data_IF_609040945036
#
_entry.id   IF_609040945036
#
_cell.length_a   1.000
_cell.length_b   1.000
_cell.length_c   1.000
_cell.angle_alpha   90.00
_cell.angle_beta   90.00
_cell.angle_gamma   90.00
#
_symmetry.space_group_name_H-M   'P 1'
#
loop_
_entity.id
_entity.type
_entity.pdbx_description
1 polymer ?
#
# COMPACT_ATOMS: atom_id res chain seq x y z
N UNK A 1 19.98 48.40 -11.39
CA UNK A 1 19.09 47.62 -11.30
C UNK A 1 19.06 46.25 -11.14
N UNK A 2 19.17 45.48 -9.47
CA UNK A 2 19.57 44.23 -9.17
C UNK A 2 17.89 43.45 -9.18
N UNK A 3 18.21 42.27 -9.94
CA UNK A 3 16.93 41.33 -10.01
C UNK A 3 17.13 40.41 -8.69
N UNK A 4 16.09 40.84 -8.05
CA UNK A 4 15.34 40.18 -6.72
C UNK A 4 15.20 39.10 -6.28
N UNK A 5 15.66 38.37 -7.06
CA UNK A 5 15.37 36.88 -6.64
C UNK A 5 16.56 35.25 -6.86
N UNK A 6 17.19 35.47 -5.84
CA UNK A 6 18.38 34.56 -5.80
C UNK A 6 17.67 33.46 -4.74
N UNK A 7 17.37 32.28 -5.87
CA UNK A 7 17.53 31.16 -5.72
C UNK A 7 15.96 30.27 -4.62
N UNK A 8 15.84 29.41 -5.56
CA UNK A 8 14.51 28.54 -4.24
C UNK A 8 15.05 28.16 -2.83
N UNK A 9 16.70 28.45 -2.59
CA UNK A 9 16.94 27.94 -1.18
C UNK A 9 16.67 29.18 -0.14
N UNK A 10 16.45 30.40 -0.97
CA UNK A 10 16.03 31.75 0.27
C UNK A 10 14.46 31.33 0.36
N UNK A 11 13.82 30.65 -0.47
CA UNK A 11 12.48 30.39 -0.37
C UNK A 11 12.17 29.30 0.83
N UNK A 12 13.41 28.64 0.71
CA UNK A 12 13.23 27.39 1.88
C UNK A 12 14.28 27.80 3.51
N UNK A 13 14.77 28.79 3.11
CA UNK A 13 15.50 29.38 3.95
C UNK A 13 15.15 30.89 5.03
N UNK A 14 13.89 31.04 4.39
CA UNK A 14 13.17 32.34 5.03
C UNK A 14 12.72 31.78 6.33
N UNK A 15 12.91 31.91 7.46
CA UNK A 15 12.96 31.26 8.57
C UNK A 15 11.74 30.71 9.21
N UNK A 16 10.95 32.08 9.43
CA UNK A 16 9.36 32.26 9.76
C UNK A 16 8.27 31.57 8.76
N UNK A 17 8.62 31.91 7.90
CA UNK A 17 7.52 31.20 6.83
C UNK A 17 7.56 30.09 6.52
N UNK A 18 9.00 29.46 6.05
CA UNK A 18 9.03 28.42 5.31
C UNK A 18 8.51 27.24 6.19
N UNK A 19 8.09 26.78 7.63
CA UNK A 19 7.26 25.89 8.34
C UNK A 19 5.67 25.79 7.87
N UNK A 20 5.26 27.05 7.52
CA UNK A 20 3.87 26.77 7.11
C UNK A 20 3.56 26.11 6.01
N UNK A 21 4.04 26.32 5.12
CA UNK A 21 4.30 26.31 3.31
C UNK A 21 4.62 24.55 3.77
N UNK A 22 5.47 24.30 4.18
CA UNK A 22 6.24 22.93 4.34
C UNK A 22 5.00 22.14 5.39
N UNK A 23 4.71 22.66 6.19
CA UNK A 23 3.37 21.88 7.02
C UNK A 23 2.14 22.01 6.37
N UNK A 24 2.05 22.57 5.36
CA UNK A 24 0.23 22.58 4.53
C UNK A 24 1.40 20.95 3.23
N UNK A 25 2.67 21.37 3.22
CA UNK A 25 3.01 20.01 1.50
C UNK A 25 2.90 18.79 3.03
N UNK A 26 3.18 18.89 3.84
CA UNK A 26 3.62 17.58 4.69
C UNK A 26 2.55 16.84 4.95
N UNK A 27 0.89 17.77 5.53
CA UNK A 27 -0.31 17.32 5.72
C UNK A 27 -0.66 16.54 4.56
N UNK A 28 -0.75 17.60 3.38
CA UNK A 28 -1.28 17.30 1.67
C UNK A 28 -0.76 15.60 1.53
N UNK A 29 0.61 15.79 1.04
CA UNK A 29 1.39 14.39 1.22
C UNK A 29 1.45 13.37 1.67
N UNK A 30 1.24 13.65 2.98
CA UNK A 30 1.08 12.55 4.36
C UNK A 30 -0.40 11.69 4.39
N UNK A 31 -1.28 12.91 3.85
CA UNK A 31 -2.95 12.09 3.37
C UNK A 31 -2.93 11.51 2.25
N UNK A 32 -2.02 11.68 1.49
CA UNK A 32 -2.39 10.99 0.05
C UNK A 32 -1.46 10.06 0.16
N UNK A 33 -0.52 9.72 0.68
CA UNK A 33 0.28 8.56 1.04
C UNK A 33 -0.28 8.05 2.05
N UNK A 34 -1.38 8.24 3.43
CA UNK A 34 -1.97 7.45 4.20
C UNK A 34 -2.92 7.06 3.15
N UNK A 35 -3.78 7.76 2.58
CA UNK A 35 -4.67 6.77 1.35
C UNK A 35 -4.42 5.66 0.38
N UNK A 36 -2.91 5.75 0.08
CA UNK A 36 -2.15 4.72 -0.97
C UNK A 36 -2.30 4.12 -0.11
N UNK A 37 -1.53 4.14 1.24
CA UNK A 37 -1.22 2.83 2.23
C UNK A 37 -2.69 2.00 2.89
N UNK A 38 -3.34 3.08 3.03
CA UNK A 38 -5.07 2.23 3.69
C UNK A 38 -5.28 1.22 2.22
N UNK A 39 -5.42 2.03 1.41
CA UNK A 39 -5.72 0.85 -0.16
C UNK A 39 -5.11 -0.14 -0.48
N UNK A 40 -3.62 -0.22 0.09
CA UNK A 40 -2.98 -1.00 -0.14
C UNK A 40 -2.69 -2.11 0.99
N UNK A 41 -3.15 -1.63 2.19
CA UNK A 41 -3.30 -2.84 2.81
C UNK A 41 -4.88 -3.54 2.45
N UNK A 42 -5.81 -2.67 2.55
CA UNK A 42 -6.98 -3.28 2.17
C UNK A 42 -6.89 -4.46 1.23
N UNK A 43 -6.31 -4.22 -0.33
CA UNK A 43 -6.30 -5.10 -0.89
C UNK A 43 -5.26 -5.99 -0.80
N UNK A 44 -4.33 -6.43 0.11
CA UNK A 44 -3.38 -7.14 0.54
C UNK A 44 -3.99 -8.00 1.59
N UNK A 45 -5.27 -7.48 2.56
CA UNK A 45 -5.69 -8.32 3.49
C UNK A 45 -6.97 -9.42 2.94
N UNK A 46 -7.65 -8.28 1.32
CA UNK A 46 -8.45 -9.93 0.90
C UNK A 46 -7.30 -10.72 0.15
N UNK A 47 -6.19 -10.29 -0.39
CA UNK A 47 -5.42 -11.45 -1.23
C UNK A 47 -4.98 -12.44 -0.32
N UNK A 48 -4.66 -11.88 1.18
CA UNK A 48 -4.08 -13.16 1.95
C UNK A 48 -5.38 -13.83 2.26
N UNK A 49 -6.40 -13.60 2.66
CA UNK A 49 -7.74 -13.95 2.99
C UNK A 49 -8.14 -15.35 1.84
N UNK A 50 -8.09 -15.01 0.53
CA UNK A 50 -8.53 -15.83 -1.15
C UNK A 50 -7.19 -16.61 -0.75
N UNK A 51 -5.86 -16.14 -0.90
CA UNK A 51 -5.08 -17.36 -0.67
C UNK A 51 -5.03 -18.72 0.54
N UNK A 52 -5.28 -18.20 1.43
CA UNK A 52 -5.98 -19.12 2.56
C UNK A 52 -7.44 -20.19 2.00
N UNK A 53 -7.60 -19.84 1.68
CA UNK A 53 -8.94 -20.42 1.04
C UNK A 53 -8.60 -21.12 -0.39
N UNK A 54 -8.06 -20.42 -0.96
CA UNK A 54 -7.69 -21.35 -2.17
C UNK A 54 -7.01 -22.47 -1.64
N UNK A 55 -5.71 -22.81 -0.73
CA UNK A 55 -4.78 -23.45 0.30
C UNK A 55 -5.75 -24.52 0.44
N UNK A 56 -6.54 -24.03 1.08
CA UNK A 56 -7.88 -25.31 1.51
C UNK A 56 -8.87 -25.55 0.39
N UNK A 57 -8.90 -25.21 -0.60
CA UNK A 57 -9.60 -26.12 -1.81
C UNK A 57 -8.98 -26.87 -2.09
N UNK A 58 -7.63 -26.43 -2.52
CA UNK A 58 -6.75 -27.50 -3.32
C UNK A 58 -6.45 -29.31 -2.61
N UNK A 59 -6.15 -28.64 -1.53
CA UNK A 59 -6.31 -29.92 -0.07
C UNK A 59 -7.77 -30.89 -0.39
N UNK A 60 -8.71 -30.18 -0.09
CA UNK A 60 -10.06 -30.99 -0.33
C UNK A 60 -10.25 -31.80 -1.95
N UNK A 61 -9.77 -30.73 -3.25
CA UNK A 61 -9.81 -31.54 -4.53
C UNK A 61 -8.87 -32.96 -4.82
N UNK A 62 -7.57 -32.54 -4.09
CA UNK A 62 -6.43 -34.26 -3.78
C UNK A 62 -6.99 -34.85 -2.81
N UNK A 63 -8.34 -34.69 -1.80
CA UNK A 63 -8.40 -35.96 -1.00
C UNK A 63 -10.10 -36.51 -1.90
N UNK A 64 -10.25 -35.80 -2.38
CA UNK A 64 -11.62 -36.65 -3.65
C UNK A 64 -11.10 -37.43 -4.23
N UNK A 65 -10.22 -36.95 -5.26
CA UNK A 65 -9.06 -37.96 -5.91
C UNK A 65 -8.58 -38.93 -5.36
N UNK A 66 -8.60 -39.66 -4.54
CA UNK A 66 -8.50 -41.10 -3.99
C UNK A 66 -9.59 -41.83 -4.42
N UNK A 67 -9.66 -42.61 -5.59
CA UNK A 67 -10.79 -43.58 -6.11
C UNK A 67 -10.76 -44.78 -4.95
N UNK A 68 -11.60 -44.68 -4.44
CA UNK A 68 -12.00 -45.98 -3.69
C UNK A 68 -12.41 -47.09 -5.09
N UNK A 69 -10.98 -47.42 -5.49
CA UNK A 69 -10.61 -48.66 -6.00
C UNK A 69 -9.89 -49.68 -5.16
N UNK A 70 -10.32 -50.10 -3.88
CA UNK A 70 -10.50 -51.21 -3.55
C UNK A 70 -10.75 -52.38 -4.20
N UNK A 71 -10.85 -52.97 -5.01
CA UNK A 71 -11.62 -54.25 -5.86
C UNK A 71 -12.46 -54.88 -5.24
N UNK A 72 -13.21 -55.16 -5.31
CA UNK A 72 -14.32 -56.59 -5.07
C UNK A 72 -13.35 -57.77 -5.46
N UNK A 73 -12.79 -58.67 -4.51
CA UNK A 73 -13.17 -60.05 -4.65
C UNK A 73 -12.98 -60.42 -3.52
#
# INVERSE_FOLDING_TARGET
MQPYFYSFSEFIAMGKHGVFVWSCWAITVGMMLAFVFYSRRQRQALIKQLAIQQARQAQRTTKIQTPVIKNTD
#
